data_IF_723369278726
#
_entry.id   IF_723369278726
#
_cell.length_a   1.000
_cell.length_b   1.000
_cell.length_c   1.000
_cell.angle_alpha   90.00
_cell.angle_beta   90.00
_cell.angle_gamma   90.00
#
_symmetry.space_group_name_H-M   'P 1'
#
loop_
_entity.id
_entity.type
_entity.pdbx_description
1 polymer ?
#
# COMPACT_ATOMS: atom_id res chain seq x y z
N UNK A 1 28.25 33.23 5.48
CA UNK A 1 28.18 32.38 4.46
C UNK A 1 27.89 30.90 4.31
N UNK A 2 28.50 30.03 5.00
CA UNK A 2 27.72 28.92 5.73
C UNK A 2 26.41 29.50 6.16
N UNK A 3 25.62 29.90 6.40
CA UNK A 3 24.36 29.88 6.73
C UNK A 3 23.30 29.80 5.29
N UNK A 4 24.04 31.13 4.25
CA UNK A 4 23.02 30.89 2.90
C UNK A 4 23.47 29.58 2.39
N UNK A 5 24.35 28.93 2.49
CA UNK A 5 24.57 27.50 2.26
C UNK A 5 23.67 26.72 2.58
N UNK A 6 23.65 26.71 3.92
CA UNK A 6 22.57 25.52 4.36
C UNK A 6 21.11 26.17 4.40
N UNK A 7 20.75 27.11 3.71
CA UNK A 7 19.19 27.72 3.87
C UNK A 7 18.91 27.35 1.95
N UNK A 8 20.48 27.26 1.34
CA UNK A 8 20.23 26.58 -0.06
C UNK A 8 19.96 25.44 -0.43
N UNK A 9 20.52 24.54 0.83
CA UNK A 9 20.54 22.90 0.48
C UNK A 9 18.93 22.99 1.32
N UNK A 10 18.17 23.56 2.20
CA UNK A 10 17.18 23.37 2.37
C UNK A 10 15.95 23.59 1.19
N UNK A 11 16.58 24.80 0.98
CA UNK A 11 15.21 24.85 -0.32
C UNK A 11 14.95 24.08 -1.54
N UNK A 12 16.52 23.20 -1.91
CA UNK A 12 16.31 22.17 -2.64
C UNK A 12 16.27 20.55 -1.95
N UNK A 13 15.49 20.83 -0.96
CA UNK A 13 15.20 19.36 -0.27
C UNK A 13 16.36 18.19 -0.24
N UNK A 14 17.79 18.84 -0.25
CA UNK A 14 18.51 18.14 -0.19
C UNK A 14 19.08 17.39 1.35
N UNK A 15 19.43 16.52 1.45
CA UNK A 15 20.02 15.78 2.32
C UNK A 15 21.09 16.84 3.23
N UNK A 16 20.52 17.29 4.00
CA UNK A 16 21.80 18.24 5.12
C UNK A 16 22.45 17.57 5.32
N UNK A 17 23.57 17.78 5.86
CA UNK A 17 25.11 16.97 6.50
C UNK A 17 26.11 17.97 6.66
N UNK A 18 26.99 17.63 7.65
CA UNK A 18 27.65 18.49 7.48
C UNK A 18 28.90 18.47 6.55
N UNK A 19 29.14 17.51 6.16
CA UNK A 19 30.15 17.25 4.84
C UNK A 19 29.34 17.29 3.39
N UNK A 20 28.03 17.27 3.34
CA UNK A 20 27.80 18.53 1.90
C UNK A 20 27.43 19.65 2.22
N UNK A 21 27.50 20.33 3.66
CA UNK A 21 27.39 21.84 3.92
C UNK A 21 29.01 22.50 3.86
N UNK A 22 29.83 21.42 4.08
CA UNK A 22 31.21 21.27 4.05
C UNK A 22 31.92 21.79 2.59
N UNK A 23 31.31 20.34 1.20
CA UNK A 23 31.87 20.44 0.55
C UNK A 23 30.82 21.77 -0.90
N UNK A 24 30.01 22.00 -0.10
CA UNK A 24 28.78 23.07 -0.79
C UNK A 24 29.51 24.44 -0.74
N UNK A 25 30.34 24.53 0.61
CA UNK A 25 30.92 26.09 0.91
C UNK A 25 32.41 25.82 0.19
N UNK A 26 33.14 25.24 -0.04
CA UNK A 26 34.36 24.72 -0.42
C UNK A 26 35.12 25.12 0.92
N UNK A 27 34.57 24.09 1.92
CA UNK A 27 35.78 24.23 3.21
C UNK A 27 35.79 22.71 4.07
N UNK A 28 36.44 22.67 4.54
CA UNK A 28 37.04 21.48 5.38
C UNK A 28 36.11 21.09 6.65
N UNK A 29 35.27 19.75 6.47
CA UNK A 29 34.78 19.43 8.02
C UNK A 29 34.92 20.36 9.04
N UNK A 30 36.43 19.30 9.28
CA UNK A 30 36.60 20.19 10.32
C UNK A 30 37.20 21.44 10.89
N UNK A 31 36.99 22.73 10.03
CA UNK A 31 36.69 24.06 9.69
C UNK A 31 35.43 23.61 10.20
N UNK A 32 34.17 23.16 10.24
CA UNK A 32 33.06 23.51 10.65
C UNK A 32 32.73 23.19 12.33
N UNK A 33 33.18 21.82 12.64
CA UNK A 33 33.07 21.37 14.04
C UNK A 33 34.23 21.83 14.70
N UNK A 34 35.21 22.44 14.45
CA UNK A 34 36.09 22.63 15.36
C UNK A 34 36.02 24.82 15.78
N UNK A 35 36.06 24.93 14.53
CA UNK A 35 36.03 26.79 14.75
C UNK A 35 34.71 27.47 14.07
N UNK A 36 33.57 26.43 13.87
CA UNK A 36 31.98 26.96 13.72
C UNK A 36 30.78 26.04 14.86
N UNK A 37 31.67 26.17 16.11
CA UNK A 37 30.71 24.97 16.55
C UNK A 37 29.39 25.42 17.15
N UNK A 38 28.52 26.44 16.72
CA UNK A 38 27.25 26.90 16.61
C UNK A 38 26.83 26.33 15.10
N UNK A 39 27.58 26.61 14.14
CA UNK A 39 26.88 26.00 12.92
C UNK A 39 26.81 24.70 12.99
N UNK A 40 27.36 23.67 13.34
CA UNK A 40 27.42 22.60 13.71
C UNK A 40 26.32 22.31 14.49
N UNK A 41 25.73 22.89 15.39
CA UNK A 41 25.17 22.49 16.35
C UNK A 41 23.79 22.80 15.55
N UNK A 42 23.61 23.71 14.85
CA UNK A 42 22.53 24.16 14.21
C UNK A 42 22.50 23.26 13.01
N UNK A 43 23.42 22.37 12.20
CA UNK A 43 23.12 21.45 11.22
C UNK A 43 22.67 20.16 11.74
N UNK A 44 22.95 19.95 13.03
CA UNK A 44 22.83 18.80 13.75
C UNK A 44 21.17 19.13 14.00
N UNK A 45 20.80 19.95 14.72
CA UNK A 45 19.17 19.95 14.80
C UNK A 45 18.77 20.14 14.05
N UNK A 46 18.80 20.97 12.58
CA UNK A 46 18.08 20.85 11.38
C UNK A 46 18.06 19.30 10.70
N UNK A 47 18.83 18.10 10.90
CA UNK A 47 18.93 17.26 10.56
C UNK A 47 18.11 16.01 11.28
N UNK A 48 18.29 16.16 12.88
CA UNK A 48 16.98 15.61 13.63
C UNK A 48 15.72 15.74 13.29
N UNK A 49 14.97 16.84 12.98
CA UNK A 49 14.22 17.15 13.09
C UNK A 49 13.14 16.54 11.53
N UNK A 50 14.36 16.91 10.09
CA UNK A 50 14.40 16.34 9.28
C UNK A 50 14.33 14.61 9.09
N UNK A 51 14.88 14.31 9.70
CA UNK A 51 14.68 12.34 10.00
C UNK A 51 13.88 12.15 10.54
N UNK A 52 13.21 13.11 12.27
CA UNK A 52 12.22 12.91 12.29
C UNK A 52 10.73 12.42 11.71
N UNK A 53 10.99 14.00 11.13
CA UNK A 53 9.49 14.24 9.87
C UNK A 53 9.26 13.13 9.01
N UNK A 54 10.69 12.69 8.58
CA UNK A 54 10.70 11.69 7.40
C UNK A 54 10.60 10.28 7.65
N UNK A 55 10.58 10.00 8.77
CA UNK A 55 10.22 8.79 9.54
C UNK A 55 8.80 8.49 9.85
N UNK A 56 8.55 9.75 10.42
CA UNK A 56 7.17 9.46 10.86
C UNK A 56 6.17 9.91 9.65
N UNK A 57 6.42 10.68 8.50
CA UNK A 57 5.45 10.60 7.33
C UNK A 57 5.48 8.93 6.47
N UNK A 58 6.78 8.28 6.32
CA UNK A 58 6.73 7.23 6.16
C UNK A 58 5.95 6.01 6.92
N UNK A 59 6.34 6.76 8.55
CA UNK A 59 5.42 5.48 9.20
C UNK A 59 3.29 5.91 8.79
N UNK A 60 3.04 6.94 9.09
CA UNK A 60 1.99 7.65 8.30
C UNK A 60 1.24 6.90 7.46
N UNK A 61 2.21 6.76 6.04
CA UNK A 61 1.91 6.28 4.89
C UNK A 61 2.12 4.79 4.92
N UNK A 62 2.87 4.28 5.58
CA UNK A 62 2.51 2.71 5.85
C UNK A 62 1.34 1.79 6.45
N UNK A 63 0.94 2.69 7.61
CA UNK A 63 -0.31 2.34 8.22
C UNK A 63 -1.39 2.92 7.53
N UNK A 64 -1.45 3.96 6.47
CA UNK A 64 -2.93 3.72 5.72
C UNK A 64 -2.73 2.64 4.60
N UNK A 65 -1.33 2.48 4.22
CA UNK A 65 -1.61 1.42 2.99
C UNK A 65 -1.81 0.07 3.64
N UNK A 66 -1.66 -0.34 4.96
CA UNK A 66 -1.86 -1.47 5.27
C UNK A 66 -3.16 -1.81 6.00
N UNK A 67 -4.43 -0.60 6.31
CA UNK A 67 -4.93 -0.56 6.67
C UNK A 67 -6.19 -0.81 4.97
N UNK A 68 -5.50 0.21 3.57
CA UNK A 68 -6.25 -0.05 2.43
C UNK A 68 -6.31 -1.26 2.05
N UNK A 69 -4.62 -2.39 2.45
CA UNK A 69 -4.64 -3.28 1.77
C UNK A 69 -5.07 -4.57 2.73
N UNK A 70 -5.88 -3.67 4.13
CA UNK A 70 -7.02 -5.35 4.80
C UNK A 70 -8.13 -4.97 4.10
N UNK A 71 -8.75 -3.87 3.98
CA UNK A 71 -9.73 -3.59 3.38
C UNK A 71 -9.82 -4.30 1.92
N UNK A 72 -9.02 -3.87 1.13
CA UNK A 72 -9.11 -4.57 -0.14
C UNK A 72 -9.14 -5.99 0.04
N UNK A 73 -8.41 -6.84 0.96
CA UNK A 73 -8.42 -8.15 1.01
C UNK A 73 -9.88 -8.27 1.70
N UNK A 74 -10.67 -7.89 2.30
CA UNK A 74 -11.49 -8.34 3.03
C UNK A 74 -13.11 -8.03 1.97
N UNK A 75 -12.82 -7.40 1.10
CA UNK A 75 -13.53 -7.29 -0.03
C UNK A 75 -13.30 -8.61 -1.07
N UNK A 76 -12.25 -8.52 -1.29
CA UNK A 76 -11.55 -9.80 -2.45
C UNK A 76 -12.17 -11.13 -1.54
N UNK A 77 -12.03 -11.38 -0.71
CA UNK A 77 -12.75 -12.32 0.42
C UNK A 77 -14.02 -12.35 -0.05
N UNK A 78 -14.75 -11.75 0.57
CA UNK A 78 -16.13 -11.45 -0.34
C UNK A 78 -16.53 -11.42 -1.54
N UNK A 79 -16.08 -10.75 -2.21
CA UNK A 79 -16.20 -11.02 -4.05
C UNK A 79 -16.01 -12.41 -4.01
N UNK A 80 -15.52 -13.31 -4.05
CA UNK A 80 -14.72 -14.34 -4.32
C UNK A 80 -16.08 -15.51 -3.27
N UNK A 81 -16.37 -15.10 -2.38
CA UNK A 81 -17.02 -15.96 -1.70
C UNK A 81 -18.77 -15.85 -2.36
N UNK A 82 -18.80 -14.50 -2.95
CA UNK A 82 -20.59 -14.12 -3.68
C UNK A 82 -20.28 -14.76 -5.10
N UNK A 83 -19.11 -15.31 -5.90
CA UNK A 83 -18.75 -15.77 -6.80
C UNK A 83 -18.79 -17.39 -6.65
N UNK A 84 -17.99 -18.07 -6.03
CA UNK A 84 -18.80 -19.72 -5.39
C UNK A 84 -20.15 -19.66 -5.46
N UNK A 85 -20.55 -18.90 -4.60
CA UNK A 85 -21.94 -19.67 -4.14
C UNK A 85 -22.82 -18.87 -5.80
N UNK A 86 -22.38 -18.09 -6.57
CA UNK A 86 -23.30 -17.76 -8.09
C UNK A 86 -23.11 -19.03 -8.82
N UNK A 87 -21.62 -19.49 -9.00
CA UNK A 87 -21.18 -20.24 -9.77
C UNK A 87 -22.20 -21.78 -9.21
N UNK A 88 -22.21 -22.16 -7.90
CA UNK A 88 -23.01 -22.86 -7.65
C UNK A 88 -24.46 -23.27 -7.77
N UNK A 89 -25.26 -21.91 -8.15
CA UNK A 89 -26.44 -21.45 -7.93
C UNK A 89 -26.41 -22.21 -10.15
N UNK A 90 -26.15 -21.18 -10.68
CA UNK A 90 -25.77 -21.26 -11.80
C UNK A 90 -25.80 -22.48 -12.48
N UNK A 91 -24.82 -23.36 -11.65
CA UNK A 91 -24.93 -24.52 -12.18
C UNK A 91 -25.65 -25.78 -11.54
N UNK A 92 -26.43 -25.85 -10.82
CA UNK A 92 -27.62 -26.04 -10.29
C UNK A 92 -28.58 -25.83 -11.56
N UNK A 93 -29.13 -24.82 -11.83
CA UNK A 93 -30.09 -23.96 -12.76
C UNK A 93 -30.18 -24.94 -14.27
N UNK A 94 -28.57 -25.11 -14.50
CA UNK A 94 -27.85 -25.85 -15.89
C UNK A 94 -28.29 -27.01 -15.51
N UNK A 95 -28.50 -27.52 -14.84
CA UNK A 95 -28.30 -28.64 -14.88
C UNK A 95 -30.19 -29.45 -14.85
N UNK A 96 -30.59 -29.03 -14.56
CA UNK A 96 -32.25 -28.77 -13.96
C UNK A 96 -32.99 -28.17 -15.14
N UNK A 97 -32.40 -26.78 -16.42
CA UNK A 97 -32.28 -26.60 -17.62
C UNK A 97 -32.49 -27.89 -18.08
N UNK A 98 -31.32 -28.48 -18.70
CA UNK A 98 -30.88 -30.04 -19.28
C UNK A 98 -32.19 -31.12 -18.61
N UNK A 99 -32.34 -31.08 -17.77
CA UNK A 99 -33.24 -32.22 -17.28
C UNK A 99 -34.57 -32.04 -18.38
N UNK A 100 -34.73 -30.50 -17.95
CA UNK A 100 -36.33 -30.12 -18.60
C UNK A 100 -36.46 -30.01 -20.06
N UNK A 101 -35.22 -29.86 -20.99
CA UNK A 101 -35.09 -30.28 -22.28
C UNK A 101 -34.87 -31.16 -22.29
N UNK A 102 -34.58 -32.40 -21.57
CA UNK A 102 -34.34 -33.93 -22.08
C UNK A 102 -35.81 -33.65 -22.13
N UNK A 103 -36.64 -34.18 -21.51
CA UNK A 103 -38.07 -34.36 -20.88
C UNK A 103 -39.07 -33.58 -22.03
N UNK A 104 -38.54 -32.30 -22.34
CA UNK A 104 -39.70 -31.53 -23.54
C UNK A 104 -39.30 -32.26 -25.18
N UNK A 105 -37.93 -32.85 -24.99
CA UNK A 105 -37.57 -33.68 -26.49
C UNK A 105 -38.45 -35.10 -26.52
N UNK A 106 -38.57 -35.31 -25.32
CA UNK A 106 -39.30 -37.05 -25.36
C UNK A 106 -37.97 -38.08 -24.80
N UNK A 107 -36.18 -37.15 -25.14
CA UNK A 107 -35.08 -38.06 -25.11
C UNK A 107 -35.78 -38.83 -23.30
N UNK A 108 -36.11 -38.18 -22.60
CA UNK A 108 -35.80 -38.80 -21.01
C UNK A 108 -37.85 -38.64 -20.47
N UNK A 109 -37.83 -39.93 -20.19
CA UNK A 109 -39.62 -40.11 -19.45
C UNK A 109 -39.60 -40.35 -17.90
N UNK A 110 -40.38 -39.35 -17.41
CA UNK A 110 -40.47 -39.19 -15.77
C UNK A 110 -41.21 -40.64 -15.61
N UNK A 111 -40.62 -42.00 -14.92
CA UNK A 111 -41.19 -42.70 -14.80
C UNK A 111 -42.23 -42.40 -12.95
N UNK A 112 -43.44 -42.42 -13.43
CA UNK A 112 -44.57 -42.66 -12.15
C UNK A 112 -44.35 -43.59 -11.04
N UNK A 113 -43.61 -43.08 -9.48
CA UNK A 113 -43.75 -44.75 -8.89
C UNK A 113 -45.08 -44.72 -8.68
N UNK A 114 -45.70 -46.09 -9.22
CA UNK A 114 -46.82 -46.80 -8.82
C UNK A 114 -47.07 -46.68 -6.87
N UNK A 115 -48.39 -46.29 -6.98
CA UNK A 115 -48.58 -45.64 -5.80
C UNK A 115 -49.15 -47.43 -5.14
N UNK A 116 -48.25 -47.55 -3.83
CA UNK A 116 -48.70 -48.68 -2.64
C UNK A 116 -49.78 -48.73 -2.43
N UNK A 117 -50.79 -49.88 -3.18
CA UNK A 117 -51.52 -50.21 -2.51
C UNK A 117 -51.90 -50.76 -1.11
#
# INVERSE_FOLDING_TARGET
MLDKVIDGILSTNGKLSISGVAKAAGVTPGLIHNTYPAVAERIRGLMGKSVRAQRDSKHQALLKERELNRALRAENAQLSQDLARLASVNQTLILELAQLKGVATGKVVLLSSKPAS
#
